data_IF_115426159724
#
_entry.id   IF_115426159724
#
_cell.length_a   1.000
_cell.length_b   1.000
_cell.length_c   1.000
_cell.angle_alpha   90.00
_cell.angle_beta   90.00
_cell.angle_gamma   90.00
#
_symmetry.space_group_name_H-M   'P 1'
#
loop_
_entity.id
_entity.type
_entity.pdbx_description
1 polymer ?
#
# COMPACT_ATOMS: atom_id res chain seq x y z
N UNK A 1 4.34 -8.19 -33.69
CA UNK A 1 4.82 -6.77 -32.65
C UNK A 1 3.74 -7.24 -31.51
N UNK A 2 4.52 -7.74 -30.67
CA UNK A 2 3.49 -7.64 -29.49
C UNK A 2 4.16 -6.59 -28.24
N UNK A 3 2.80 -6.22 -28.02
CA UNK A 3 2.73 -4.87 -26.63
C UNK A 3 3.24 -5.42 -25.49
N UNK A 4 4.26 -4.78 -24.78
CA UNK A 4 4.67 -5.82 -23.41
C UNK A 4 3.44 -5.95 -22.39
N UNK A 5 3.21 -7.25 -21.80
CA UNK A 5 2.24 -7.24 -20.66
C UNK A 5 2.27 -6.35 -19.88
N UNK A 6 1.25 -5.82 -18.98
CA UNK A 6 1.22 -4.77 -17.81
C UNK A 6 1.62 -5.66 -16.64
N UNK A 7 2.72 -4.89 -15.67
CA UNK A 7 3.18 -4.62 -14.21
C UNK A 7 2.11 -5.85 -13.61
N UNK A 8 1.60 -7.14 -13.99
CA UNK A 8 1.26 -7.70 -12.95
C UNK A 8 1.51 -7.90 -11.39
N UNK A 9 1.77 -6.94 -10.56
CA UNK A 9 2.06 -6.50 -9.51
C UNK A 9 0.96 -5.07 -8.48
N UNK A 10 0.11 -4.84 -9.25
CA UNK A 10 -0.56 -3.95 -8.41
C UNK A 10 -2.51 -4.33 -8.82
N UNK A 11 -3.12 -4.56 -7.73
CA UNK A 11 -4.55 -5.04 -7.65
C UNK A 11 -4.85 -3.85 -8.26
N UNK A 12 -6.15 -3.80 -9.10
CA UNK A 12 -6.71 -3.59 -9.83
C UNK A 12 -7.44 -2.31 -8.50
N UNK A 13 -7.56 -0.65 -8.77
CA UNK A 13 -8.25 -0.45 -8.05
C UNK A 13 -9.87 -0.77 -8.56
N UNK A 14 -10.43 -1.93 -8.10
CA UNK A 14 -11.44 -2.02 -8.74
C UNK A 14 -12.59 -1.36 -8.05
N UNK A 15 -12.75 -0.12 -9.06
CA UNK A 15 -13.76 0.76 -9.07
C UNK A 15 -14.95 0.34 -9.54
N UNK A 16 -15.47 -0.96 -8.82
CA UNK A 16 -16.92 -1.65 -8.77
C UNK A 16 -17.20 -1.45 -7.37
N UNK A 17 -18.15 -0.34 -7.35
CA UNK A 17 -19.07 0.14 -5.98
C UNK A 17 -20.57 -1.32 -6.48
N UNK A 18 -20.24 -2.75 -6.21
CA UNK A 18 -20.91 -3.64 -6.18
C UNK A 18 -21.90 -3.54 -4.98
N UNK A 19 -23.02 -2.94 -5.14
CA UNK A 19 -23.97 -3.45 -4.32
C UNK A 19 -24.50 -4.97 -3.99
N UNK A 20 -24.13 -5.34 -2.00
CA UNK A 20 -23.87 -6.42 -1.63
C UNK A 20 -22.58 -7.02 -0.88
N UNK A 21 -22.04 -7.22 -0.02
CA UNK A 21 -22.88 -6.98 0.81
C UNK A 21 -22.12 -6.00 2.43
N UNK A 22 -23.20 -5.32 3.01
CA UNK A 22 -22.76 -5.10 4.32
C UNK A 22 -22.50 -6.07 5.31
N UNK A 23 -20.74 -6.05 5.32
CA UNK A 23 -20.18 -6.41 6.17
C UNK A 23 -20.79 -6.21 7.48
N UNK A 24 -21.68 -7.29 8.21
CA UNK A 24 -22.46 -7.33 9.53
C UNK A 24 -21.81 -6.67 10.58
N UNK A 25 -20.43 -6.45 10.49
CA UNK A 25 -19.07 -6.06 11.28
C UNK A 25 -19.11 -4.36 11.73
N UNK A 26 -19.45 -4.15 10.73
CA UNK A 26 -19.73 -2.30 10.75
C UNK A 26 -21.04 -1.49 10.82
N UNK A 27 -20.72 -1.00 12.29
CA UNK A 27 -21.98 -0.30 12.45
C UNK A 27 -22.44 0.58 12.37
N UNK A 28 -20.95 1.70 11.66
CA UNK A 28 -21.50 3.29 10.91
C UNK A 28 -20.77 3.22 9.66
N UNK A 29 -20.32 1.87 8.93
CA UNK A 29 -19.85 1.89 7.35
C UNK A 29 -18.56 1.63 6.70
N UNK A 30 -17.68 1.81 7.55
CA UNK A 30 -16.17 1.44 7.54
C UNK A 30 -15.77 -0.01 7.82
N UNK A 31 -15.70 -0.92 6.87
CA UNK A 31 -14.98 -2.16 6.75
C UNK A 31 -13.82 -2.52 7.53
N UNK A 32 -13.70 -2.68 8.27
CA UNK A 32 -12.55 -3.22 8.74
C UNK A 32 -11.58 -4.22 7.94
N UNK A 33 -12.48 -4.87 7.36
CA UNK A 33 -11.22 -6.16 6.42
C UNK A 33 -10.91 -5.50 5.27
N UNK A 34 -11.93 -4.52 4.89
CA UNK A 34 -11.07 -4.26 3.56
C UNK A 34 -10.45 -2.87 4.38
N UNK A 35 -10.14 -1.86 5.39
CA UNK A 35 -9.09 -1.18 5.63
C UNK A 35 -7.62 -2.35 6.22
N UNK A 36 -7.97 -3.33 6.76
CA UNK A 36 -7.05 -4.45 6.86
C UNK A 36 -6.60 -4.71 5.88
N UNK A 37 -7.04 -5.07 4.33
CA UNK A 37 -6.34 -5.73 3.29
C UNK A 37 -5.29 -4.67 3.04
N UNK A 38 -6.08 -3.44 2.59
CA UNK A 38 -5.43 -2.22 1.78
C UNK A 38 -3.92 -2.33 2.76
N UNK A 39 -4.31 -2.12 4.00
CA UNK A 39 -2.92 -1.75 5.14
C UNK A 39 -2.17 -2.83 4.61
N UNK A 40 -2.71 -4.52 4.92
CA UNK A 40 -1.40 -5.38 4.27
C UNK A 40 -0.67 -5.16 2.85
N UNK A 41 -1.66 -4.74 1.92
CA UNK A 41 -1.16 -4.45 0.51
C UNK A 41 0.16 -4.30 0.45
N UNK A 42 -0.45 -2.44 1.02
CA UNK A 42 0.75 -1.40 0.83
C UNK A 42 1.98 -2.00 2.06
N UNK A 43 1.42 -2.64 2.59
CA UNK A 43 3.13 -3.01 3.51
C UNK A 43 3.84 -4.39 3.02
N UNK A 44 3.48 -5.04 2.39
CA UNK A 44 3.63 -6.26 1.19
C UNK A 44 4.47 -5.06 0.31
N UNK A 45 3.94 -4.37 -0.78
CA UNK A 45 4.39 -3.58 -1.80
C UNK A 45 5.46 -2.51 -0.94
N UNK A 46 5.45 -1.89 -0.05
CA UNK A 46 6.81 -1.45 0.82
C UNK A 46 7.83 -2.46 0.80
N UNK A 47 7.53 -3.42 1.42
CA UNK A 47 9.29 -4.44 1.79
C UNK A 47 9.29 -4.88 0.44
N UNK A 48 8.76 -5.22 -0.61
CA UNK A 48 8.96 -5.75 -2.24
C UNK A 48 9.88 -4.25 -2.63
N UNK A 49 9.33 -3.41 -3.18
CA UNK A 49 9.97 -2.40 -3.24
C UNK A 49 11.52 -2.14 -2.30
N UNK A 50 11.57 -1.95 -1.12
CA UNK A 50 12.85 -1.95 -0.78
C UNK A 50 13.99 -3.01 -0.84
N UNK A 51 13.32 -4.34 -1.42
CA UNK A 51 14.03 -4.82 -1.63
C UNK A 51 14.46 -5.25 -3.09
N UNK A 52 14.00 -4.02 -3.68
CA UNK A 52 14.72 -4.27 -4.81
C UNK A 52 16.61 -3.85 -5.10
N UNK A 53 16.72 -4.74 -6.09
CA UNK A 53 18.25 -4.27 -6.42
C UNK A 53 18.58 -3.65 -7.40
N UNK A 54 19.23 -2.32 -7.14
CA UNK A 54 19.40 -1.09 -7.52
C UNK A 54 20.66 -0.95 -7.74
N UNK A 55 21.68 -2.12 -6.89
CA UNK A 55 22.93 -2.13 -6.62
C UNK A 55 23.63 -2.41 -8.48
N UNK A 56 22.96 -3.32 -8.99
CA UNK A 56 23.31 -4.09 -10.14
C UNK A 56 23.46 -2.77 -11.26
N UNK A 57 22.40 -2.00 -10.62
CA UNK A 57 22.28 -0.17 -11.70
C UNK A 57 23.87 0.21 -12.02
N UNK A 58 24.28 -0.05 -11.00
CA UNK A 58 25.68 1.10 -10.59
C UNK A 58 27.10 0.26 -10.91
N UNK A 59 27.08 -1.28 -10.88
CA UNK A 59 27.69 -2.37 -11.60
C UNK A 59 28.31 -2.17 -12.79
N UNK A 60 27.55 -1.03 -13.89
CA UNK A 60 27.92 -1.27 -15.01
C UNK A 60 29.15 -0.40 -15.70
N UNK A 61 30.08 -1.24 -15.75
CA UNK A 61 31.08 -0.63 -15.85
C UNK A 61 31.66 -1.02 -17.47
N UNK A 62 32.04 0.75 -18.15
CA UNK A 62 32.64 0.37 -19.34
C UNK A 62 33.44 1.72 -19.59
N UNK A 63 34.49 2.09 -19.30
CA UNK A 63 34.79 3.61 -19.08
C UNK A 63 34.62 4.50 -20.65
N UNK A 64 34.53 3.77 -21.99
CA UNK A 64 34.48 4.41 -23.08
C UNK A 64 32.93 4.47 -23.43
N UNK A 65 31.99 4.09 -23.21
CA UNK A 65 30.27 3.65 -22.81
C UNK A 65 29.84 5.21 -22.08
N UNK A 66 28.84 5.90 -22.93
CA UNK A 66 28.05 7.13 -22.24
C UNK A 66 26.95 6.70 -21.92
N UNK A 67 26.69 5.70 -22.03
CA UNK A 67 25.32 4.18 -21.68
C UNK A 67 25.69 4.15 -20.36
N UNK A 68 27.39 3.42 -20.32
CA UNK A 68 27.55 2.58 -19.01
C UNK A 68 27.78 3.82 -17.67
N UNK A 69 28.25 4.94 -18.27
CA UNK A 69 28.44 6.01 -16.96
C UNK A 69 26.89 6.67 -16.74
N UNK A 70 25.80 6.79 -17.74
CA UNK A 70 24.43 7.34 -17.55
C UNK A 70 23.86 5.89 -16.44
N UNK A 71 23.90 5.02 -16.67
CA UNK A 71 23.39 4.04 -15.71
C UNK A 71 23.99 4.11 -14.65
N UNK A 72 24.95 4.44 -14.59
CA UNK A 72 26.13 3.83 -13.02
C UNK A 72 25.38 5.53 -12.56
N UNK A 73 25.87 6.68 -12.51
CA UNK A 73 25.42 7.45 -12.19
C UNK A 73 23.67 7.51 -12.33
N UNK A 74 22.65 7.00 -12.39
CA UNK A 74 21.41 6.47 -12.33
C UNK A 74 21.14 5.53 -10.18
N UNK A 75 22.14 4.90 -10.70
CA UNK A 75 22.10 3.91 -9.41
C UNK A 75 21.78 4.80 -7.89
N UNK A 76 22.62 5.63 -7.51
CA UNK A 76 22.02 6.49 -6.66
C UNK A 76 20.53 7.22 -6.15
N UNK A 77 20.32 7.95 -7.64
CA UNK A 77 18.58 8.25 -7.20
C UNK A 77 18.03 7.07 -7.34
N UNK A 78 18.22 6.30 -8.06
CA UNK A 78 17.21 4.93 -8.30
C UNK A 78 17.04 4.31 -7.10
N UNK A 79 18.13 4.13 -5.76
CA UNK A 79 18.24 3.98 -4.36
C UNK A 79 17.77 4.57 -4.00
N UNK A 80 17.68 6.15 -3.77
CA UNK A 80 16.78 7.02 -2.94
C UNK A 80 15.64 6.96 -3.23
N UNK A 81 14.74 7.01 -4.49
CA UNK A 81 13.61 6.55 -4.90
C UNK A 81 12.79 5.41 -4.51
N UNK A 82 13.71 4.06 -4.27
CA UNK A 82 13.43 2.56 -3.65
C UNK A 82 13.05 3.20 -2.72
N UNK A 83 13.79 3.74 -1.72
CA UNK A 83 14.04 3.94 -0.19
C UNK A 83 12.77 4.79 0.01
N UNK A 84 12.30 6.40 -0.33
CA UNK A 84 11.24 6.68 -0.78
C UNK A 84 9.83 6.07 -0.25
N UNK A 85 9.72 5.50 -1.71
CA UNK A 85 8.26 4.70 -2.00
C UNK A 85 8.58 3.87 -1.22
N UNK A 86 8.96 3.19 -0.82
CA UNK A 86 8.49 2.12 0.28
C UNK A 86 8.54 2.59 1.76
N UNK A 87 9.00 3.61 1.85
CA UNK A 87 9.29 3.95 3.19
C UNK A 87 7.80 4.43 3.52
N UNK A 88 7.18 5.47 2.33
CA UNK A 88 5.85 5.71 2.68
C UNK A 88 4.53 5.24 2.76
N UNK A 89 5.16 3.46 1.75
CA UNK A 89 3.88 2.62 1.25
C UNK A 89 3.74 2.22 2.96
N UNK A 90 5.22 1.59 3.72
CA UNK A 90 5.18 1.24 5.02
C UNK A 90 4.02 2.16 6.33
N UNK A 91 5.02 3.54 5.90
CA UNK A 91 4.22 4.43 6.77
C UNK A 91 2.98 4.52 6.85
N UNK A 92 2.05 4.84 5.24
CA UNK A 92 0.70 4.59 5.11
C UNK A 92 -0.13 3.35 5.72
N UNK A 93 0.61 2.55 5.41
CA UNK A 93 0.07 1.00 6.42
C UNK A 93 0.11 1.09 8.24
N UNK A 94 0.94 1.80 8.30
CA UNK A 94 1.05 1.75 9.69
C UNK A 94 -0.39 2.80 9.86
N UNK A 95 -0.46 4.16 9.22
CA UNK A 95 -1.38 5.04 9.80
C UNK A 95 -3.32 4.33 9.41
N UNK A 96 -3.12 3.75 8.14
CA UNK A 96 -4.90 2.67 8.15
C UNK A 96 -4.45 1.85 9.27
N UNK A 97 -3.73 1.07 9.74
CA UNK A 97 -3.70 0.06 11.04
C UNK A 97 -4.49 1.09 12.31
N UNK A 98 -3.51 1.92 12.73
CA UNK A 98 -3.76 2.78 13.72
C UNK A 98 -5.35 3.33 13.35
N UNK A 99 -5.42 3.60 12.28
CA UNK A 99 -7.11 4.43 11.88
C UNK A 99 -8.05 3.39 11.95
N UNK A 100 -8.03 2.16 11.71
CA UNK A 100 -8.94 1.11 11.65
C UNK A 100 -8.88 0.52 13.60
N UNK A 101 -8.25 0.67 13.65
CA UNK A 101 -8.39 -0.01 15.86
C UNK A 101 -9.12 1.86 16.30
N UNK A 102 -9.21 2.78 15.81
CA UNK A 102 -9.63 3.85 16.37
C UNK A 102 -11.18 4.14 15.91
N UNK A 103 -11.55 3.58 14.87
CA UNK A 103 -12.63 3.59 13.92
C UNK A 103 -13.68 2.28 14.55
N UNK A 104 -12.70 1.22 15.23
CA UNK A 104 -13.38 -0.08 15.41
C UNK A 104 -13.62 0.04 17.15
N UNK A 105 -13.24 0.99 17.74
CA UNK A 105 -13.40 1.14 19.59
C UNK A 105 -14.44 2.51 19.24
N UNK A 106 -14.35 3.62 18.10
CA UNK A 106 -14.93 4.24 18.23
C UNK A 106 -16.53 3.88 17.84
N UNK A 107 -16.91 3.32 16.85
CA UNK A 107 -17.74 2.51 16.30
C UNK A 107 -18.51 1.61 17.39
N UNK A 108 -18.07 0.61 18.04
CA UNK A 108 -18.54 -0.09 19.25
C UNK A 108 -18.49 0.58 20.26
N UNK A 109 -18.24 1.65 20.65
CA UNK A 109 -18.95 2.68 21.82
C UNK A 109 -20.21 2.87 21.64
N UNK A 110 -19.87 3.93 20.54
CA UNK A 110 -21.14 4.62 20.12
C UNK A 110 -22.37 3.61 19.33
N UNK A 111 -22.48 2.68 19.20
CA UNK A 111 -22.77 1.46 18.86
C UNK A 111 -23.71 0.99 20.64
N UNK A 112 -23.18 0.89 21.44
CA UNK A 112 -23.60 0.36 22.47
C UNK A 112 -24.29 1.47 23.52
N UNK A 113 -24.02 2.72 23.08
CA UNK A 113 -24.75 3.99 23.83
C UNK A 113 -26.10 4.10 22.89
N UNK A 114 -25.98 3.96 21.49
CA UNK A 114 -27.72 3.77 20.66
C UNK A 114 -28.54 2.72 21.17
N UNK A 115 -27.83 1.09 21.57
CA UNK A 115 -28.62 0.16 22.26
C UNK A 115 -29.20 0.99 23.42
N UNK A 116 -28.59 1.34 24.83
CA UNK A 116 -28.76 1.51 25.60
C UNK A 116 -29.82 2.28 25.40
N UNK A 117 -29.95 3.14 24.44
CA UNK A 117 -30.99 4.44 23.94
C UNK A 117 -32.66 3.60 23.43
N UNK A 118 -32.26 2.65 22.50
CA UNK A 118 -33.06 1.91 22.39
C UNK A 118 -34.31 0.93 22.68
N UNK A 119 -33.28 0.93 23.83
CA UNK A 119 -33.91 -0.42 25.07
C UNK A 119 -34.51 0.50 26.16
N UNK A 120 -35.28 1.41 26.37
CA UNK A 120 -35.69 2.33 27.10
C UNK A 120 -36.90 2.94 26.55
#
# INVERSE_FOLDING_TARGET
MMLPAPLSGFPPLSRERGDGIRSTTSQFGIDPAEVQEIARTWRAAGIAIHAADVEAIGAAFAPSSRVARALAAAARPARLAVDSIGERLTSMSGMLRTFDSTVAATDARSGGLFGDLADR
#
